data_IF_128158816288
#
_entry.id   IF_128158816288
#
_cell.length_a   1.000
_cell.length_b   1.000
_cell.length_c   1.000
_cell.angle_alpha   90.00
_cell.angle_beta   90.00
_cell.angle_gamma   90.00
#
_symmetry.space_group_name_H-M   'P 1'
#
loop_
_entity.id
_entity.type
_entity.pdbx_description
1 polymer ?
#
# COMPACT_ATOMS: atom_id res chain seq x y z
N UNK A 1 -25.83 -26.94 0.75
CA UNK A 1 -25.76 -27.87 1.94
C UNK A 1 -25.67 -29.29 1.96
N UNK A 2 -26.24 -29.54 1.09
CA UNK A 2 -26.63 -31.29 0.72
C UNK A 2 -25.49 -32.57 0.84
N UNK A 3 -24.02 -31.70 0.95
CA UNK A 3 -23.04 -32.73 0.25
C UNK A 3 -22.29 -32.95 1.71
N UNK A 4 -22.65 -32.44 2.80
CA UNK A 4 -21.96 -32.06 4.16
C UNK A 4 -22.63 -32.79 4.96
N UNK A 5 -23.77 -32.85 5.50
CA UNK A 5 -24.36 -33.77 6.36
C UNK A 5 -25.01 -35.23 5.55
N UNK A 6 -24.26 -35.76 4.42
CA UNK A 6 -23.81 -37.25 4.13
C UNK A 6 -22.35 -37.85 4.15
N UNK A 7 -21.22 -37.18 4.90
CA UNK A 7 -20.20 -37.39 5.57
C UNK A 7 -20.38 -37.64 6.55
N UNK A 8 -20.31 -38.74 7.79
CA UNK A 8 -19.83 -38.92 8.88
C UNK A 8 -18.20 -39.07 8.33
N UNK A 9 -17.28 -38.17 8.53
CA UNK A 9 -16.26 -38.51 8.37
C UNK A 9 -15.70 -37.77 9.89
N UNK A 10 -14.32 -38.82 9.89
CA UNK A 10 -13.61 -37.85 11.20
C UNK A 10 -12.81 -37.28 10.56
N UNK A 11 -12.00 -35.79 11.48
CA UNK A 11 -11.36 -34.71 10.83
C UNK A 11 -10.21 -35.00 9.59
N UNK A 12 -9.77 -36.05 10.10
CA UNK A 12 -8.25 -36.26 9.35
C UNK A 12 -8.75 -36.98 8.14
N UNK A 13 -10.32 -37.30 8.12
CA UNK A 13 -10.44 -38.09 6.54
C UNK A 13 -10.93 -37.17 5.41
N UNK A 14 -11.60 -35.97 5.80
CA UNK A 14 -11.64 -34.70 5.07
C UNK A 14 -10.79 -34.16 4.60
N UNK A 15 -9.89 -33.84 5.23
CA UNK A 15 -8.39 -33.06 4.59
C UNK A 15 -7.67 -34.33 4.18
N UNK A 16 -7.52 -35.19 4.01
CA UNK A 16 -7.29 -36.43 3.23
C UNK A 16 -7.72 -36.44 1.59
N UNK A 17 -8.87 -36.39 1.87
CA UNK A 17 -10.25 -36.39 0.92
C UNK A 17 -9.70 -34.79 0.27
N UNK A 18 -9.40 -33.84 0.45
CA UNK A 18 -9.72 -32.55 -0.08
C UNK A 18 -8.12 -32.48 -0.98
N UNK A 19 -7.19 -33.17 0.06
CA UNK A 19 -5.84 -33.07 -0.35
C UNK A 19 -5.63 -33.97 -1.95
N UNK A 20 -6.19 -34.95 -1.96
CA UNK A 20 -6.12 -36.29 -2.56
C UNK A 20 -6.95 -35.43 -3.63
N UNK A 21 -7.83 -35.07 -3.83
CA UNK A 21 -9.18 -34.15 -5.06
C UNK A 21 -8.47 -33.22 -5.53
N UNK A 22 -7.23 -32.29 -4.73
CA UNK A 22 -6.87 -31.15 -5.20
C UNK A 22 -5.31 -31.85 -5.75
N UNK A 23 -4.80 -32.79 -5.82
CA UNK A 23 -3.71 -33.72 -6.14
C UNK A 23 -4.31 -34.26 -7.28
N UNK A 24 -5.18 -34.94 -7.67
CA UNK A 24 -5.93 -34.87 -8.92
C UNK A 24 -6.48 -34.54 -9.87
N UNK A 25 -6.64 -33.10 -9.64
CA UNK A 25 -6.61 -31.99 -10.32
C UNK A 25 -5.50 -31.28 -10.66
N UNK A 26 -4.46 -31.32 -9.78
CA UNK A 26 -3.38 -30.63 -10.40
C UNK A 26 -2.07 -31.68 -11.41
N UNK A 27 -2.82 -33.27 -11.02
CA UNK A 27 -1.91 -34.11 -11.86
C UNK A 27 -2.93 -34.11 -13.29
N UNK A 28 -4.17 -33.81 -13.64
CA UNK A 28 -5.24 -33.85 -14.82
C UNK A 28 -4.81 -32.34 -15.15
N UNK A 29 -4.08 -31.41 -14.51
CA UNK A 29 -3.67 -29.99 -14.85
C UNK A 29 -2.11 -29.87 -15.75
N UNK A 30 -1.35 -31.15 -15.17
CA UNK A 30 0.11 -31.11 -15.62
C UNK A 30 -0.23 -32.11 -17.02
N UNK A 31 -0.81 -33.05 -17.09
CA UNK A 31 -1.08 -34.20 -17.56
C UNK A 31 -1.49 -33.52 -19.51
N UNK A 32 -2.66 -32.28 -18.73
CA UNK A 32 -3.14 -31.35 -19.90
C UNK A 32 -1.98 -30.32 -20.25
N UNK A 33 -1.09 -29.85 -19.76
CA UNK A 33 -0.13 -29.22 -20.01
C UNK A 33 1.31 -30.31 -20.64
N UNK A 34 1.49 -31.37 -20.19
CA UNK A 34 2.16 -32.11 -21.10
C UNK A 34 1.57 -32.76 -22.60
N UNK A 35 -0.10 -32.72 -22.70
CA UNK A 35 -0.43 -33.14 -23.66
C UNK A 35 -0.07 -31.90 -24.81
N UNK A 36 0.24 -30.55 -23.99
CA UNK A 36 0.03 -29.41 -25.29
C UNK A 36 1.72 -29.69 -26.21
N UNK A 37 2.56 -30.47 -25.11
CA UNK A 37 4.21 -30.11 -25.91
C UNK A 37 4.58 -31.79 -25.41
N UNK A 38 5.39 -32.63 -26.77
CA UNK A 38 5.25 -33.73 -26.75
C UNK A 38 7.05 -33.68 -25.98
N UNK A 39 7.43 -34.79 -25.28
CA UNK A 39 7.87 -35.71 -24.82
C UNK A 39 9.46 -35.43 -23.78
N UNK A 40 9.88 -36.25 -23.19
CA UNK A 40 10.92 -36.66 -21.87
C UNK A 40 10.77 -35.67 -20.92
N UNK A 41 10.52 -36.53 -19.52
CA UNK A 41 11.20 -36.05 -17.96
C UNK A 41 9.98 -36.88 -17.34
N UNK A 42 9.88 -37.66 -17.20
CA UNK A 42 8.85 -38.41 -16.61
C UNK A 42 8.74 -39.11 -15.35
N UNK A 43 10.14 -39.38 -15.23
CA UNK A 43 10.20 -39.52 -13.99
C UNK A 43 11.06 -39.16 -12.59
N UNK A 44 11.89 -38.08 -12.56
CA UNK A 44 12.09 -37.05 -11.95
C UNK A 44 11.02 -36.40 -11.20
N UNK A 45 9.98 -35.92 -11.86
CA UNK A 45 9.03 -35.33 -10.97
C UNK A 45 8.03 -35.89 -10.45
N UNK A 46 7.85 -37.30 -10.07
CA UNK A 46 7.06 -37.98 -9.59
C UNK A 46 7.43 -38.08 -8.32
N UNK A 47 9.23 -37.92 -7.41
CA UNK A 47 9.70 -38.05 -6.97
C UNK A 47 9.68 -37.06 -5.87
N UNK A 48 9.74 -35.95 -6.25
CA UNK A 48 9.54 -34.45 -5.56
C UNK A 48 8.31 -34.05 -5.38
N UNK A 49 7.07 -34.31 -6.08
CA UNK A 49 5.61 -34.29 -5.69
C UNK A 49 5.24 -34.84 -4.69
N UNK A 50 5.39 -36.07 -4.41
CA UNK A 50 5.41 -37.12 -2.86
C UNK A 50 6.13 -36.58 -1.71
N UNK A 51 7.59 -36.06 -2.10
CA UNK A 51 8.61 -35.37 -1.24
C UNK A 51 7.76 -33.82 -0.40
N UNK A 52 7.42 -33.37 -1.58
CA UNK A 52 6.95 -31.75 -1.42
C UNK A 52 5.38 -31.86 -0.82
N UNK A 53 4.46 -33.26 -0.92
CA UNK A 53 3.30 -33.70 -0.41
C UNK A 53 3.76 -34.34 1.23
N UNK A 54 4.45 -34.93 1.75
CA UNK A 54 5.36 -35.49 2.79
C UNK A 54 5.53 -33.94 3.85
N UNK A 55 6.12 -33.07 3.04
CA UNK A 55 6.77 -31.92 3.69
C UNK A 55 5.51 -31.36 4.15
N UNK A 56 4.93 -30.70 3.40
CA UNK A 56 3.44 -30.21 3.51
C UNK A 56 2.17 -30.73 4.85
N UNK A 57 2.26 -32.03 4.71
CA UNK A 57 1.65 -33.02 6.03
C UNK A 57 2.27 -32.45 7.10
N UNK A 58 4.01 -32.57 7.57
CA UNK A 58 4.81 -32.39 8.21
C UNK A 58 4.25 -31.00 8.99
N UNK A 59 4.31 -29.94 8.20
CA UNK A 59 4.38 -28.42 8.25
C UNK A 59 2.98 -28.21 8.93
N UNK A 60 2.34 -28.85 8.87
CA UNK A 60 0.98 -28.74 8.57
C UNK A 60 0.61 -29.45 10.22
N UNK A 61 1.22 -30.60 10.87
CA UNK A 61 1.23 -31.17 12.26
C UNK A 61 2.20 -30.19 13.34
N UNK A 62 3.29 -29.02 12.49
CA UNK A 62 3.94 -28.52 13.27
C UNK A 62 3.03 -26.95 14.29
N UNK A 63 2.00 -26.72 13.18
CA UNK A 63 1.28 -25.58 13.26
C UNK A 63 0.31 -25.24 14.11
N UNK A 64 -0.24 -26.16 14.79
CA UNK A 64 -1.13 -26.45 15.65
C UNK A 64 -1.37 -25.60 17.25
N UNK A 65 -0.50 -24.04 17.17
CA UNK A 65 -0.07 -23.51 18.02
C UNK A 65 -0.92 -22.16 17.84
N UNK A 66 -0.36 -21.29 17.10
CA UNK A 66 -0.79 -19.73 16.85
C UNK A 66 -1.83 -19.32 15.71
N UNK A 67 -2.85 -19.35 15.16
CA UNK A 67 -3.54 -19.42 14.16
C UNK A 67 -4.95 -17.89 14.84
N UNK A 68 -4.62 -16.66 14.19
CA UNK A 68 -5.52 -15.58 14.67
C UNK A 68 -5.56 -15.15 13.50
N UNK A 69 -7.08 -15.07 13.39
CA UNK A 69 -7.76 -14.60 11.85
C UNK A 69 -7.92 -13.13 11.30
N UNK A 70 -7.59 -12.83 10.08
CA UNK A 70 -7.38 -11.76 9.85
C UNK A 70 -9.09 -10.41 10.29
N UNK A 71 -9.88 -11.22 10.43
CA UNK A 71 -10.99 -10.44 10.70
C UNK A 71 -11.50 -10.31 12.13
N UNK A 72 -10.89 -11.48 13.00
CA UNK A 72 -10.59 -11.47 14.28
C UNK A 72 -9.85 -10.29 14.87
N UNK A 73 -8.77 -9.62 14.17
CA UNK A 73 -7.61 -8.92 14.33
C UNK A 73 -8.39 -7.18 14.47
N UNK A 74 -9.25 -6.76 13.03
CA UNK A 74 -9.56 -5.44 12.96
C UNK A 74 -10.57 -5.59 13.14
N UNK A 75 -12.44 -6.44 12.92
CA UNK A 75 -13.16 -5.95 13.72
C UNK A 75 -13.89 -5.88 14.78
N UNK A 76 -13.07 -7.16 15.72
CA UNK A 76 -13.01 -7.37 17.12
C UNK A 76 -12.34 -6.22 17.66
N UNK A 77 -11.10 -5.37 16.84
CA UNK A 77 -10.59 -4.60 17.50
C UNK A 77 -11.16 -3.23 17.73
N UNK A 78 -12.12 -2.90 16.27
CA UNK A 78 -12.81 -1.70 15.91
C UNK A 78 -13.92 -2.14 17.12
N UNK A 79 -14.65 -3.38 17.54
CA UNK A 79 -15.42 -3.38 18.05
C UNK A 79 -15.54 -3.30 20.19
N UNK A 80 -14.15 -3.68 20.17
CA UNK A 80 -13.79 -3.38 21.39
C UNK A 80 -13.25 -2.62 21.99
N UNK A 81 -13.05 -1.36 21.03
CA UNK A 81 -12.86 -0.07 20.70
C UNK A 81 -12.79 0.87 21.70
N UNK A 82 -12.24 1.12 22.68
CA UNK A 82 -12.98 1.90 23.61
C UNK A 82 -12.56 3.73 23.52
N UNK A 83 -13.29 4.95 23.70
CA UNK A 83 -12.56 5.86 23.26
C UNK A 83 -12.22 6.54 24.81
N UNK A 84 -11.23 7.30 24.22
CA UNK A 84 -9.78 7.79 25.53
C UNK A 84 -10.25 9.42 24.76
N UNK A 85 -10.60 10.07 25.99
CA UNK A 85 -10.52 11.00 25.98
C UNK A 85 -9.18 11.91 25.87
N UNK A 86 -8.40 12.69 25.11
CA UNK A 86 -7.20 13.85 25.08
C UNK A 86 -7.76 15.41 24.66
N UNK A 87 -6.54 16.03 24.95
CA UNK A 87 -7.27 17.56 24.72
C UNK A 87 -5.72 17.58 23.95
N UNK A 88 -5.98 19.03 23.40
CA UNK A 88 -4.53 19.63 22.51
C UNK A 88 -4.68 20.89 22.89
N UNK A 89 -3.45 21.75 22.98
CA UNK A 89 -3.39 23.09 23.25
C UNK A 89 -2.71 24.02 21.62
N UNK A 90 -2.89 24.93 21.67
CA UNK A 90 -2.44 25.42 20.16
C UNK A 90 -2.08 26.73 20.70
N UNK A 91 -1.11 27.56 20.34
CA UNK A 91 -0.90 29.58 20.39
C UNK A 91 -0.88 29.65 19.07
N UNK A 92 -2.05 30.52 18.90
CA UNK A 92 -2.04 31.48 17.51
C UNK A 92 -1.08 32.91 17.59
N UNK A 93 -0.27 32.90 16.72
CA UNK A 93 0.53 34.17 16.22
C UNK A 93 0.29 34.83 15.15
N UNK A 94 0.77 36.02 15.08
CA UNK A 94 0.43 36.60 13.44
C UNK A 94 1.26 35.46 12.54
N UNK A 95 0.72 35.22 11.47
CA UNK A 95 0.76 34.14 10.39
C UNK A 95 1.16 32.96 10.44
N UNK A 96 1.43 32.23 11.59
CA UNK A 96 1.19 30.65 11.86
C UNK A 96 0.46 30.11 13.48
N UNK A 97 0.81 29.25 13.60
CA UNK A 97 -0.24 28.37 15.07
C UNK A 97 1.17 27.51 15.60
N UNK A 98 1.35 27.45 16.62
CA UNK A 98 2.39 26.44 17.40
C UNK A 98 1.48 25.60 18.21
N UNK A 99 1.93 23.93 18.25
CA UNK A 99 0.88 23.41 19.25
C UNK A 99 2.21 22.77 19.93
N UNK A 100 1.34 23.23 21.28
CA UNK A 100 2.09 21.65 22.51
C UNK A 100 2.74 20.78 22.12
N UNK A 101 4.04 20.79 22.55
CA UNK A 101 4.85 19.36 21.93
C UNK A 101 5.19 18.75 23.37
N UNK A 102 5.44 19.34 24.42
CA UNK A 102 5.69 19.03 25.78
C UNK A 102 5.87 19.87 27.08
N UNK A 103 5.39 19.25 28.10
CA UNK A 103 4.93 19.35 29.24
C UNK A 103 5.75 18.82 30.35
N UNK A 104 6.27 20.16 31.60
CA UNK A 104 7.14 19.68 32.58
C UNK A 104 8.46 18.52 32.17
N UNK A 105 8.90 18.73 30.78
CA UNK A 105 10.11 17.81 30.31
C UNK A 105 9.45 16.56 29.87
N UNK A 106 7.94 16.37 29.82
CA UNK A 106 7.50 15.11 28.82
C UNK A 106 6.66 15.25 27.72
N UNK A 107 6.80 14.50 26.91
CA UNK A 107 5.80 14.90 25.98
C UNK A 107 4.51 14.69 26.22
N UNK A 108 3.78 15.81 25.95
CA UNK A 108 2.18 16.44 26.63
C UNK A 108 1.36 15.49 26.28
N UNK A 109 0.61 15.00 27.15
CA UNK A 109 -0.36 13.87 27.08
C UNK A 109 -1.55 14.82 28.68
N UNK A 110 -2.08 14.91 28.02
CA UNK A 110 -3.48 16.26 28.37
C UNK A 110 -4.54 15.22 28.39
N UNK A 111 -4.90 14.53 29.52
CA UNK A 111 -6.49 13.58 29.66
C UNK A 111 -7.43 13.86 30.10
N UNK A 112 -7.58 15.57 30.26
CA UNK A 112 -8.82 15.62 30.86
C UNK A 112 -8.86 17.30 30.88
N UNK A 113 -9.91 17.86 31.16
CA UNK A 113 -10.49 19.58 30.83
C UNK A 113 -9.22 19.99 32.30
N UNK A 114 -9.23 19.68 33.20
CA UNK A 114 -8.84 20.20 34.19
C UNK A 114 -7.30 20.24 34.49
N UNK A 115 -6.52 19.01 33.80
CA UNK A 115 -5.13 19.19 33.84
C UNK A 115 -4.32 20.01 32.73
N UNK A 116 -5.46 20.59 31.46
CA UNK A 116 -5.31 21.48 30.34
C UNK A 116 -5.44 22.99 31.07
N UNK A 117 -6.46 23.25 31.87
CA UNK A 117 -6.90 24.04 32.57
C UNK A 117 -5.52 24.73 33.24
N UNK A 118 -5.16 23.74 34.31
CA UNK A 118 -3.58 23.86 34.97
C UNK A 118 -2.36 23.82 33.92
N UNK A 119 -2.35 23.71 32.90
CA UNK A 119 -1.30 23.98 32.01
C UNK A 119 -1.80 25.70 31.12
N UNK A 120 -2.98 25.94 31.06
CA UNK A 120 -3.43 27.21 30.62
C UNK A 120 -2.93 28.41 31.62
N UNK A 121 -3.49 28.11 32.25
CA UNK A 121 -3.30 28.62 33.81
C UNK A 121 -1.70 28.64 34.24
N UNK A 122 -0.85 28.30 33.74
CA UNK A 122 0.56 28.27 34.10
C UNK A 122 1.31 29.10 33.19
N UNK A 123 0.62 29.49 31.93
CA UNK A 123 1.44 30.11 30.81
C UNK A 123 1.57 31.54 31.15
N UNK A 124 2.45 31.89 30.68
CA UNK A 124 2.60 33.59 30.73
C UNK A 124 2.06 34.11 29.45
N UNK A 125 1.66 35.71 29.15
CA UNK A 125 1.23 36.79 28.22
C UNK A 125 2.29 36.18 27.11
N UNK A 126 4.15 36.15 27.43
CA UNK A 126 4.79 35.85 25.81
C UNK A 126 5.25 34.42 25.97
N UNK A 127 5.57 33.93 24.50
CA UNK A 127 6.41 33.21 24.77
C UNK A 127 7.60 33.37 24.10
N UNK A 128 9.32 32.73 24.39
CA UNK A 128 10.54 32.76 24.04
C UNK A 128 10.51 31.70 23.22
N UNK A 129 10.83 32.01 22.11
CA UNK A 129 11.77 31.76 20.60
C UNK A 129 13.05 31.06 20.87
N UNK A 130 12.86 29.68 21.65
CA UNK A 130 13.86 28.84 22.18
C UNK A 130 14.70 28.57 20.91
N UNK A 131 14.59 28.03 19.70
CA UNK A 131 15.22 27.77 18.81
C UNK A 131 14.61 27.38 17.57
N UNK A 132 15.32 27.70 15.99
CA UNK A 132 14.51 27.93 15.18
C UNK A 132 15.74 27.13 13.92
N UNK A 133 15.26 26.07 13.67
CA UNK A 133 16.45 25.26 12.81
C UNK A 133 15.20 25.06 11.49
N UNK A 134 16.30 25.45 10.43
CA UNK A 134 15.79 24.70 9.35
C UNK A 134 16.57 23.33 8.82
N UNK A 135 16.15 22.72 8.07
CA UNK A 135 16.51 20.97 7.52
C UNK A 135 16.32 21.08 6.23
N UNK A 136 17.05 20.78 5.15
CA UNK A 136 16.71 19.87 4.34
C UNK A 136 17.03 18.72 4.46
N UNK A 137 15.38 17.78 3.66
CA UNK A 137 15.23 16.87 3.35
C UNK A 137 15.28 15.86 2.03
N UNK A 138 15.21 15.10 1.30
CA UNK A 138 15.14 14.52 0.60
C UNK A 138 13.96 13.61 0.54
N UNK A 139 12.82 13.92 -0.38
CA UNK A 139 11.48 13.69 -0.51
C UNK A 139 11.73 12.83 -1.77
N UNK A 140 12.29 11.29 -1.47
CA UNK A 140 11.95 10.06 -2.30
C UNK A 140 10.75 9.80 -3.45
N UNK A 141 11.04 9.50 -4.19
CA UNK A 141 9.99 8.46 -4.88
C UNK A 141 9.94 7.42 -4.38
N UNK A 142 8.43 7.04 -5.23
CA UNK A 142 8.18 5.21 -4.79
C UNK A 142 9.00 4.72 -6.09
N UNK A 143 9.16 3.34 -5.92
CA UNK A 143 9.52 2.51 -6.67
C UNK A 143 8.33 2.22 -7.94
N UNK A 144 8.97 1.97 -9.46
CA UNK A 144 8.14 1.27 -10.06
C UNK A 144 7.09 0.80 -9.86
N UNK A 145 5.89 0.77 -11.10
CA UNK A 145 4.48 -0.27 -10.54
C UNK A 145 5.16 -1.79 -10.53
N UNK A 146 4.64 -2.38 -9.23
CA UNK A 146 3.94 -3.71 -9.44
C UNK A 146 2.13 -3.76 -10.06
N UNK A 147 2.13 -4.75 -9.71
CA UNK A 147 0.18 -5.08 -10.02
C UNK A 147 -0.01 -4.52 -8.50
N UNK A 148 0.39 -4.98 -7.94
CA UNK A 148 -0.08 -4.59 -6.83
C UNK A 148 -0.33 -2.69 -6.27
N UNK A 149 0.45 -2.16 -6.47
CA UNK A 149 1.11 -0.69 -6.44
C UNK A 149 0.28 -0.06 -7.45
N UNK A 150 0.20 -0.55 -8.75
CA UNK A 150 -0.84 0.06 -9.84
C UNK A 150 -1.77 0.10 -9.19
N UNK A 151 -2.86 -0.96 -8.83
CA UNK A 151 -3.91 -1.00 -8.41
C UNK A 151 -4.20 -0.26 -7.06
N UNK A 152 -3.25 -0.24 -5.95
CA UNK A 152 -3.10 0.56 -4.97
C UNK A 152 -3.42 2.13 -5.28
N UNK A 153 -2.33 3.14 -5.89
CA UNK A 153 -1.97 3.99 -6.28
C UNK A 153 -3.55 4.09 -7.62
N UNK A 154 -3.95 3.55 -8.41
CA UNK A 154 -5.32 3.73 -9.38
C UNK A 154 -6.88 3.67 -8.75
N UNK A 155 -6.49 3.23 -7.01
CA UNK A 155 -7.55 3.63 -6.52
C UNK A 155 -7.84 4.84 -5.85
N UNK A 156 -6.28 4.83 -5.51
CA UNK A 156 -6.36 6.48 -4.70
C UNK A 156 -6.73 7.52 -5.37
N UNK A 157 -5.70 7.53 -6.48
CA UNK A 157 -5.38 8.48 -7.88
C UNK A 157 -6.78 9.21 -8.56
N UNK A 158 -7.12 8.08 -8.64
CA UNK A 158 -8.00 7.48 -10.15
C UNK A 158 -9.59 7.60 -9.63
N UNK A 159 -10.02 6.82 -8.34
CA UNK A 159 -10.71 6.10 -8.21
C UNK A 159 -11.37 4.96 -8.83
N UNK A 160 -10.25 4.03 -9.18
CA UNK A 160 -10.70 2.81 -9.61
C UNK A 160 -10.52 1.98 -9.53
N UNK A 161 -11.64 0.72 -9.30
CA UNK A 161 -11.21 -0.57 -8.64
C UNK A 161 -10.33 -0.69 -9.05
N UNK A 162 -9.88 -2.21 -8.41
CA UNK A 162 -8.80 -3.08 -9.04
C UNK A 162 -9.43 -3.96 -10.09
N UNK A 163 -10.24 -4.31 -10.05
CA UNK A 163 -10.93 -4.93 -11.13
C UNK A 163 -11.19 -3.94 -12.62
N UNK A 164 -11.40 -2.30 -12.37
CA UNK A 164 -11.33 -1.94 -13.25
C UNK A 164 -10.19 -1.32 -14.23
N UNK A 165 -8.85 -1.50 -12.37
CA UNK A 165 -7.42 -0.87 -12.77
C UNK A 165 -7.13 -2.21 -13.85
N UNK A 166 -7.33 -3.50 -13.95
CA UNK A 166 -6.72 -4.68 -14.48
C UNK A 166 -7.47 -4.70 -15.64
N UNK A 167 -8.59 -4.01 -15.93
CA UNK A 167 -9.12 -3.97 -17.23
C UNK A 167 -8.59 -3.24 -18.38
N UNK A 168 -8.48 -2.11 -17.51
CA UNK A 168 -7.53 -0.73 -18.65
C UNK A 168 -6.59 -1.22 -18.68
N UNK A 169 -5.78 -1.78 -18.05
CA UNK A 169 -4.19 -1.73 -18.02
C UNK A 169 -4.11 -3.34 -19.17
N UNK A 170 -4.89 -4.06 -18.86
CA UNK A 170 -4.79 -4.85 -20.11
C UNK A 170 -5.40 -5.04 -21.29
N UNK A 171 -5.90 -3.80 -22.07
CA UNK A 171 -6.66 -3.13 -23.23
C UNK A 171 -5.33 -2.25 -23.15
N UNK A 172 -4.23 -1.45 -22.21
CA UNK A 172 -2.92 -0.84 -22.96
C UNK A 172 -1.83 -1.51 -23.12
N UNK A 173 -2.18 -2.87 -22.49
CA UNK A 173 -1.05 -4.02 -23.11
C UNK A 173 -1.11 -4.62 -24.33
N UNK A 174 -2.42 -5.14 -24.68
CA UNK A 174 -2.56 -5.70 -25.84
C UNK A 174 -2.75 -4.54 -26.79
N UNK A 175 -2.71 -3.75 -26.92
CA UNK A 175 -2.48 -2.80 -28.11
C UNK A 175 -3.45 -1.67 -27.98
N UNK A 176 -3.10 -0.56 -28.44
CA UNK A 176 -3.70 0.36 -29.14
C UNK A 176 -3.51 0.69 -30.27
N UNK A 177 -5.18 1.24 -30.87
CA UNK A 177 -4.95 1.47 -32.88
C UNK A 177 -4.03 3.19 -32.76
N UNK A 178 -2.92 3.23 -33.11
CA UNK A 178 -2.12 4.59 -33.34
C UNK A 178 -2.03 4.25 -34.98
N UNK A 179 -2.35 5.75 -35.78
CA UNK A 179 -2.87 5.87 -36.99
C UNK A 179 -2.33 5.06 -38.09
N UNK A 180 -0.93 4.18 -37.39
CA UNK A 180 -0.15 3.32 -38.64
C UNK A 180 0.10 1.90 -38.04
N UNK A 181 -0.44 1.64 -36.56
CA UNK A 181 -0.26 0.52 -36.37
C UNK A 181 -0.92 -0.08 -34.80
N UNK A 182 -1.12 -1.03 -34.37
CA UNK A 182 -1.50 -1.30 -32.88
C UNK A 182 -0.36 -1.33 -31.91
N UNK A 183 -0.15 -0.95 -31.06
CA UNK A 183 1.00 -0.77 -30.53
C UNK A 183 0.47 -1.15 -28.88
N UNK A 184 1.33 -2.36 -27.87
CA UNK A 184 0.73 -2.15 -26.07
C UNK A 184 1.46 -0.73 -25.87
N UNK A 185 0.77 -0.31 -25.14
CA UNK A 185 1.67 0.96 -24.53
C UNK A 185 2.19 0.52 -23.19
N UNK A 186 1.89 -0.63 -22.39
CA UNK A 186 2.79 -0.39 -21.44
C UNK A 186 3.20 -2.29 -20.94
N UNK A 187 4.39 -2.50 -20.89
CA UNK A 187 4.74 -4.05 -20.23
C UNK A 187 3.68 -5.02 -19.79
N UNK A 188 3.63 -5.97 -19.68
CA UNK A 188 2.87 -6.76 -19.03
C UNK A 188 2.19 -6.59 -17.49
N UNK A 189 1.22 -5.96 -17.23
CA UNK A 189 1.06 -5.70 -15.96
C UNK A 189 0.57 -6.71 -14.38
N UNK A 190 0.41 -8.22 -15.02
CA UNK A 190 0.68 -8.82 -13.71
C UNK A 190 2.09 -9.41 -13.62
N UNK A 191 2.89 -8.44 -12.55
CA UNK A 191 4.02 -8.48 -12.05
C UNK A 191 4.38 -8.12 -10.48
N UNK A 192 5.00 -8.72 -10.30
CA UNK A 192 5.43 -8.17 -8.67
C UNK A 192 6.72 -7.51 -9.04
N UNK A 193 7.56 -7.74 -9.75
CA UNK A 193 9.28 -7.08 -10.13
C UNK A 193 9.20 -5.93 -10.20
N UNK A 194 10.04 -5.16 -9.69
CA UNK A 194 10.57 -3.08 -9.71
C UNK A 194 11.63 -3.36 -11.31
N UNK A 195 12.07 -4.10 -11.35
CA UNK A 195 13.10 -3.75 -12.75
C UNK A 195 12.43 -3.55 -13.84
N UNK A 196 13.51 -2.29 -14.05
CA UNK A 196 13.57 -1.75 -15.62
C UNK A 196 14.59 -2.08 -16.37
N UNK A 197 14.29 -2.16 -17.47
CA UNK A 197 15.52 -3.02 -18.81
C UNK A 197 16.12 -1.65 -18.97
N UNK A 198 17.99 -2.20 -19.15
CA UNK A 198 18.53 -0.90 -19.46
C UNK A 198 18.36 -0.83 -20.65
N UNK A 199 17.58 -1.39 -21.74
CA UNK A 199 17.15 -0.79 -23.28
C UNK A 199 15.96 0.49 -23.28
N UNK A 200 15.33 0.28 -22.33
CA UNK A 200 14.12 1.24 -21.85
C UNK A 200 15.45 2.36 -20.61
N UNK A 201 15.83 2.53 -20.34
CA UNK A 201 16.76 3.14 -18.49
C UNK A 201 17.16 4.51 -19.32
N UNK A 202 18.25 3.79 -20.42
CA UNK A 202 19.00 4.61 -21.48
C UNK A 202 18.15 5.80 -22.12
N UNK A 203 17.09 5.47 -23.02
CA UNK A 203 16.33 6.69 -23.98
C UNK A 203 15.91 7.32 -23.01
N UNK A 204 14.76 7.06 -21.81
CA UNK A 204 14.20 7.52 -20.27
C UNK A 204 15.18 8.52 -20.57
N UNK A 205 16.11 8.12 -19.59
CA UNK A 205 17.23 9.40 -19.03
C UNK A 205 17.51 10.28 -20.12
N UNK A 206 17.67 10.13 -21.25
CA UNK A 206 18.62 10.83 -22.23
C UNK A 206 16.70 11.99 -22.37
N UNK A 207 15.78 11.37 -22.47
CA UNK A 207 14.45 12.45 -22.72
C UNK A 207 14.48 13.17 -21.19
N UNK A 208 14.51 12.56 -20.26
CA UNK A 208 14.46 13.53 -19.15
C UNK A 208 15.44 14.72 -19.06
N UNK A 209 16.56 14.75 -19.37
CA UNK A 209 17.90 15.30 -19.83
C UNK A 209 17.42 16.10 -20.33
N UNK A 210 16.82 16.15 -21.72
CA UNK A 210 16.87 16.98 -23.13
C UNK A 210 15.25 17.49 -22.26
N UNK A 211 14.27 17.15 -21.56
CA UNK A 211 12.86 17.86 -21.29
C UNK A 211 12.93 18.60 -20.19
N UNK A 212 13.81 18.22 -18.71
CA UNK A 212 13.83 18.95 -17.82
C UNK A 212 15.41 19.56 -17.27
N UNK A 213 16.45 19.10 -18.12
CA UNK A 213 17.42 19.32 -17.38
C UNK A 213 18.81 17.94 -16.91
N UNK A 214 19.96 18.14 -16.79
CA UNK A 214 20.75 17.41 -16.86
C UNK A 214 20.83 17.57 -15.15
N UNK A 215 20.24 17.92 -13.83
CA UNK A 215 19.88 18.46 -12.76
C UNK A 215 18.98 17.45 -12.28
N UNK A 216 18.17 17.01 -13.10
CA UNK A 216 16.53 15.54 -12.79
C UNK A 216 17.06 14.36 -13.07
N UNK A 217 18.29 14.74 -13.79
CA UNK A 217 18.50 13.45 -13.88
C UNK A 217 19.20 12.25 -12.52
N UNK A 218 18.27 11.19 -12.20
CA UNK A 218 18.36 10.15 -11.32
C UNK A 218 18.84 8.52 -11.59
N UNK A 219 18.65 8.13 -10.01
CA UNK A 219 19.09 6.48 -10.21
C UNK A 219 17.95 6.00 -9.91
N UNK A 220 17.86 4.82 -10.41
CA UNK A 220 16.35 4.25 -10.26
C UNK A 220 17.10 3.38 -8.49
N UNK A 221 16.28 3.65 -7.33
CA UNK A 221 16.22 3.02 -6.44
C UNK A 221 16.10 1.40 -6.43
N UNK A 222 17.15 0.71 -5.77
CA UNK A 222 17.05 -1.23 -5.95
C UNK A 222 15.82 -0.76 -4.65
N UNK A 223 14.81 -1.34 -5.35
CA UNK A 223 13.84 -1.50 -4.12
C UNK A 223 13.98 -3.12 -3.24
N UNK A 224 13.70 -3.19 -2.45
CA UNK A 224 14.10 -4.32 -1.11
C UNK A 224 13.09 -5.44 -2.33
N UNK A 225 13.71 -6.18 -2.53
CA UNK A 225 13.10 -7.42 -3.09
C UNK A 225 12.01 -8.12 -1.86
N UNK A 226 11.14 -8.45 -2.72
CA UNK A 226 10.00 -9.47 -1.55
C UNK A 226 10.92 -10.79 -1.53
N UNK A 227 10.50 -11.29 -0.21
CA UNK A 227 10.83 -12.70 -0.47
C UNK A 227 10.76 -14.14 -1.66
N UNK A 228 9.43 -13.19 -2.67
CA UNK A 228 8.84 -14.32 -3.39
C UNK A 228 8.71 -13.52 -4.67
N UNK A 229 9.79 -12.50 -4.88
CA UNK A 229 9.66 -11.94 -6.46
C UNK A 229 10.17 -12.54 -7.66
N UNK A 230 9.23 -12.81 -8.65
CA UNK A 230 9.41 -13.57 -9.59
C UNK A 230 10.25 -12.69 -10.71
N UNK A 231 11.65 -12.78 -10.79
CA UNK A 231 12.52 -11.77 -11.71
C UNK A 231 11.99 -12.09 -13.39
N UNK A 232 10.85 -12.89 -13.74
CA UNK A 232 10.74 -13.03 -14.98
C UNK A 232 10.38 -11.84 -16.34
N UNK A 233 9.38 -11.22 -15.10
CA UNK A 233 9.07 -9.69 -15.42
C UNK A 233 9.69 -8.49 -15.56
N UNK A 234 9.11 -7.55 -16.20
CA UNK A 234 9.62 -6.26 -15.90
C UNK A 234 8.76 -5.59 -14.96
N UNK A 235 8.73 -4.54 -14.23
CA UNK A 235 7.70 -3.72 -13.49
C UNK A 235 7.05 -2.84 -14.51
N UNK A 236 5.67 -2.69 -14.32
CA UNK A 236 4.39 -1.83 -15.11
C UNK A 236 5.18 -0.62 -15.68
N UNK A 237 5.76 -0.21 -16.87
CA UNK A 237 5.93 0.35 -17.35
C UNK A 237 5.29 1.04 -18.88
N UNK A 238 5.62 2.39 -19.53
CA UNK A 238 5.31 2.40 -20.58
C UNK A 238 5.99 1.74 -21.89
N UNK A 239 5.86 0.93 -22.96
CA UNK A 239 6.42 0.41 -23.60
C UNK A 239 8.07 1.42 -24.59
N UNK A 240 7.52 2.25 -24.85
CA UNK A 240 8.34 3.22 -25.05
C UNK A 240 8.28 4.78 -24.56
N UNK A 241 9.32 5.38 -24.37
CA UNK A 241 9.48 6.82 -23.35
C UNK A 241 8.64 8.09 -24.55
N UNK A 242 8.84 7.47 -26.20
CA UNK A 242 7.94 8.13 -26.91
C UNK A 242 6.58 8.75 -27.07
N UNK A 243 5.70 7.31 -26.65
CA UNK A 243 4.40 7.79 -26.36
C UNK A 243 4.08 8.63 -25.55
N UNK A 244 4.86 9.74 -25.16
CA UNK A 244 4.05 10.49 -24.28
C UNK A 244 2.76 10.61 -24.06
N UNK A 245 2.08 10.53 -22.53
CA UNK A 245 0.65 10.85 -22.77
C UNK A 245 0.12 11.89 -23.54
N UNK A 246 0.79 12.92 -23.71
CA UNK A 246 -0.25 13.75 -24.89
C UNK A 246 -0.50 13.89 -25.80
N UNK A 247 0.94 12.77 -26.59
CA UNK A 247 0.97 12.18 -28.22
C UNK A 247 -0.47 11.08 -28.20
N UNK A 248 -0.38 9.83 -27.08
CA UNK A 248 -1.42 9.43 -27.69
C UNK A 248 -2.55 9.36 -26.93
N UNK A 249 -3.04 10.84 -26.13
CA UNK A 249 -4.48 11.57 -25.61
C UNK A 249 -5.44 11.01 -26.62
N UNK A 250 -5.39 11.27 -28.02
CA UNK A 250 -6.43 11.13 -29.09
C UNK A 250 -7.02 9.77 -29.10
N UNK A 251 -6.01 8.90 -28.78
CA UNK A 251 -6.76 7.48 -29.26
C UNK A 251 -6.76 6.69 -27.96
N UNK A 252 -7.04 7.62 -26.69
CA UNK A 252 -7.39 6.92 -25.82
C UNK A 252 -8.62 7.27 -25.06
N UNK A 253 -9.22 6.23 -24.69
CA UNK A 253 -10.42 6.61 -23.91
C UNK A 253 -9.85 7.91 -22.29
N UNK A 254 -11.05 7.94 -21.92
CA UNK A 254 -10.41 8.55 -20.39
C UNK A 254 -9.88 7.95 -19.70
N UNK A 255 -10.07 6.99 -19.20
CA UNK A 255 -9.80 5.75 -18.01
C UNK A 255 -8.25 5.15 -18.48
N UNK A 256 -8.50 4.86 -20.27
CA UNK A 256 -7.12 4.57 -20.74
C UNK A 256 -5.93 5.54 -20.54
N UNK A 257 -6.44 6.69 -20.71
CA UNK A 257 -5.68 7.70 -20.44
C UNK A 257 -4.86 8.03 -19.30
N UNK A 258 -5.91 8.05 -18.14
CA UNK A 258 -5.56 8.46 -16.81
C UNK A 258 -4.35 7.58 -16.65
N UNK A 259 -4.92 5.95 -16.47
CA UNK A 259 -4.07 4.98 -16.02
C UNK A 259 -2.91 4.92 -16.95
N UNK A 260 -2.65 5.54 -18.04
CA UNK A 260 -1.67 5.42 -18.94
C UNK A 260 -0.65 6.67 -18.38
N UNK A 261 -1.22 7.53 -18.17
CA UNK A 261 -0.77 9.01 -17.68
C UNK A 261 -0.06 8.95 -16.27
N UNK A 262 -0.90 7.97 -15.52
CA UNK A 262 -0.43 7.17 -14.10
C UNK A 262 1.53 6.41 -13.91
N UNK A 263 0.77 5.44 -15.40
CA UNK A 263 2.00 4.54 -14.95
C UNK A 263 2.96 5.52 -16.11
N UNK A 264 3.23 5.92 -16.87
CA UNK A 264 3.98 7.24 -17.52
C UNK A 264 4.65 7.71 -16.74
N UNK A 265 4.25 8.70 -16.11
CA UNK A 265 4.64 9.32 -14.65
C UNK A 265 5.24 8.73 -14.01
N UNK A 266 5.01 7.90 -13.48
CA UNK A 266 5.53 6.64 -12.25
C UNK A 266 6.84 6.60 -12.74
N UNK A 267 6.57 6.37 -13.79
CA UNK A 267 8.09 5.25 -13.94
C UNK A 267 9.13 5.98 -14.77
N UNK A 268 8.64 7.65 -15.28
CA UNK A 268 9.56 9.19 -15.19
C UNK A 268 10.81 9.59 -14.13
N UNK A 269 9.57 9.47 -12.99
CA UNK A 269 9.43 9.98 -11.64
C UNK A 269 10.34 8.75 -10.74
N UNK A 270 10.31 7.83 -11.19
CA UNK A 270 11.95 6.32 -10.63
C UNK A 270 13.07 6.69 -11.26
N UNK A 271 13.24 7.53 -12.08
CA UNK A 271 14.32 7.80 -12.76
C UNK A 271 14.95 9.27 -12.88
N UNK A 272 14.33 9.74 -11.98
CA UNK A 272 14.55 11.07 -11.69
C UNK A 272 15.03 11.58 -10.33
N UNK A 273 15.73 12.64 -9.98
CA UNK A 273 16.21 13.16 -8.61
C UNK A 273 15.37 13.40 -7.41
N UNK A 274 15.34 12.61 -6.50
CA UNK A 274 14.22 13.72 -5.44
C UNK A 274 14.20 14.89 -5.19
N UNK A 275 12.59 15.12 -4.43
CA UNK A 275 12.89 16.17 -4.34
C UNK A 275 13.35 16.85 -3.56
N UNK A 276 13.96 18.05 -2.75
CA UNK A 276 14.45 19.02 -1.44
C UNK A 276 13.48 19.83 -1.11
N UNK A 277 12.66 19.35 0.07
CA UNK A 277 12.34 19.68 0.77
C UNK A 277 12.79 20.84 2.09
N UNK A 278 12.89 21.43 2.63
CA UNK A 278 13.31 22.82 3.85
C UNK A 278 11.95 22.77 4.81
N UNK A 279 12.11 21.63 5.84
CA UNK A 279 11.82 22.03 7.22
C UNK A 279 11.99 22.71 7.86
N UNK A 280 11.46 23.98 7.98
CA UNK A 280 11.60 24.90 8.70
C UNK A 280 10.95 24.62 10.44
N UNK A 281 11.53 24.57 11.62
CA UNK A 281 10.98 24.55 12.85
C UNK A 281 11.13 25.31 14.14
N UNK A 282 10.18 25.91 14.55
CA UNK A 282 10.09 26.68 15.81
C UNK A 282 10.00 26.11 16.72
N UNK A 283 10.90 26.57 17.97
CA UNK A 283 10.12 25.90 19.34
C UNK A 283 9.98 26.99 19.88
N UNK A 284 8.78 26.69 20.47
CA UNK A 284 8.33 28.86 21.86
C UNK A 284 8.33 27.62 23.44
N UNK A 285 8.91 28.26 23.62
CA UNK A 285 9.39 27.81 25.28
C UNK A 285 8.27 28.96 26.21
N UNK A 286 7.34 28.35 27.03
CA UNK A 286 6.51 29.21 27.70
C UNK A 286 6.22 28.61 29.38
N UNK A 287 7.65 29.13 30.02
CA UNK A 287 7.68 27.96 31.64
C UNK A 287 7.75 26.97 31.16
N UNK A 288 7.26 25.98 31.53
CA UNK A 288 7.59 24.44 31.44
C UNK A 288 6.96 24.19 30.79
N UNK A 289 5.96 24.60 29.64
CA UNK A 289 5.48 24.40 28.45
C UNK A 289 6.49 24.60 27.05
N UNK A 290 6.56 23.37 26.32
CA UNK A 290 7.56 23.77 24.69
C UNK A 290 6.15 23.67 23.91
N UNK A 291 6.46 24.39 22.85
CA UNK A 291 5.42 24.78 21.86
C UNK A 291 6.28 24.39 20.52
N UNK A 292 5.40 23.75 19.22
CA UNK A 292 6.65 23.60 18.13
C UNK A 292 5.52 24.14 17.02
N UNK A 293 5.83 24.86 15.89
CA UNK A 293 5.38 25.33 14.44
C UNK A 293 6.52 24.38 13.61
N UNK A 294 5.58 24.26 12.36
CA UNK A 294 6.67 23.77 11.14
C UNK A 294 6.12 24.28 10.21
N UNK A 295 7.01 24.74 8.86
CA UNK A 295 6.55 24.77 7.80
C UNK A 295 7.67 24.24 7.08
N UNK A 296 7.02 24.20 5.44
CA UNK A 296 7.78 23.20 4.59
C UNK A 296 7.73 23.71 3.02
N UNK A 297 9.05 24.02 2.40
CA UNK A 297 9.25 24.67 1.25
C UNK A 297 9.94 24.25 0.64
N UNK A 298 9.55 24.42 -0.85
CA UNK A 298 9.83 23.39 -2.10
C UNK A 298 11.11 23.85 -2.27
N UNK A 299 12.54 23.35 -2.56
CA UNK A 299 13.09 23.69 -2.60
C UNK A 299 13.90 23.42 -4.35
N UNK A 300 13.89 22.33 -4.17
CA UNK A 300 13.83 21.56 -5.62
C UNK A 300 12.61 20.72 -5.62
N UNK A 301 12.07 20.73 -6.87
CA UNK A 301 10.81 20.15 -7.11
C UNK A 301 11.42 18.40 -7.55
N UNK A 302 12.68 18.20 -8.31
CA UNK A 302 12.82 16.76 -8.75
C UNK A 302 12.02 15.93 -9.38
N UNK A 303 11.64 14.67 -8.71
CA UNK A 303 10.31 13.88 -9.59
C UNK A 303 8.97 14.42 -9.23
N UNK A 304 8.80 15.46 -8.55
CA UNK A 304 7.33 16.13 -8.18
C UNK A 304 7.12 16.87 -9.69
N UNK A 305 8.22 17.31 -10.46
CA UNK A 305 8.12 18.02 -11.93
C UNK A 305 7.22 17.11 -12.67
N UNK A 306 7.10 15.74 -12.74
CA UNK A 306 5.82 14.87 -13.60
C UNK A 306 5.19 13.80 -12.23
N UNK A 307 5.27 13.74 -11.34
CA UNK A 307 4.39 12.86 -10.56
C UNK A 307 3.68 13.79 -9.53
N UNK A 308 4.27 15.23 -9.51
CA UNK A 308 3.65 16.30 -7.72
C UNK A 308 2.05 16.13 -8.22
N UNK A 309 1.01 16.21 -8.59
CA UNK A 309 -0.10 15.92 -9.56
C UNK A 309 -0.72 14.97 -8.48
N UNK A 310 -0.22 14.07 -8.39
CA UNK A 310 0.03 12.55 -7.47
C UNK A 310 0.01 12.34 -6.64
N UNK A 311 0.85 13.60 -6.08
CA UNK A 311 1.16 13.70 -4.31
C UNK A 311 0.88 14.85 -3.82
N UNK A 312 0.35 14.62 -2.56
CA UNK A 312 0.17 15.39 -1.44
C UNK A 312 1.43 16.31 -1.10
N UNK A 313 1.28 17.62 -1.02
CA UNK A 313 2.40 18.21 -0.37
C UNK A 313 2.19 19.82 -0.17
N UNK A 314 1.80 19.80 1.55
CA UNK A 314 1.58 21.21 2.02
C UNK A 314 2.73 21.88 2.88
N UNK A 315 2.55 22.85 1.26
CA UNK A 315 3.70 23.56 1.65
C UNK A 315 3.46 24.92 2.66
N UNK A 316 4.19 25.19 3.29
CA UNK A 316 3.63 26.47 4.02
C UNK A 316 4.62 27.26 4.90
N UNK A 317 5.01 28.82 5.01
CA UNK A 317 5.69 29.61 5.21
C UNK A 317 6.05 30.36 7.06
N UNK A 318 6.97 29.94 7.65
CA UNK A 318 6.43 30.82 8.96
C UNK A 318 7.23 32.10 8.63
N UNK A 319 7.04 32.96 9.58
CA UNK A 319 7.21 34.55 9.39
C UNK A 319 8.94 34.58 9.96
N UNK A 320 9.85 35.25 9.97
CA UNK A 320 10.98 35.50 10.07
C UNK A 320 11.08 35.79 11.68
N UNK A 321 11.60 34.56 12.31
CA UNK A 321 11.48 34.76 13.59
C UNK A 321 12.76 34.65 14.04
N UNK A 322 13.02 35.45 15.34
CA UNK A 322 15.29 35.39 15.75
C UNK A 322 15.14 34.73 17.25
N UNK A 323 15.88 34.18 17.23
CA UNK A 323 15.76 33.23 18.68
C UNK A 323 16.41 34.60 19.47
N UNK A 324 16.06 33.59 21.02
CA UNK A 324 16.07 34.09 22.14
C UNK A 324 15.58 36.13 22.00
N UNK A 325 14.42 35.63 21.46
CA UNK A 325 13.39 37.05 21.70
C UNK A 325 11.75 36.49 21.97
N UNK A 326 11.16 37.00 22.92
CA UNK A 326 9.53 36.89 22.93
C UNK A 326 8.54 37.50 22.21
N UNK A 327 7.63 36.51 21.81
CA UNK A 327 6.46 37.15 20.99
C UNK A 327 5.22 36.72 21.54
N UNK A 328 3.72 37.69 21.53
CA UNK A 328 3.30 37.34 22.40
C UNK A 328 1.96 36.81 21.23
N UNK A 329 1.43 35.61 21.54
CA UNK A 329 0.27 35.12 21.14
C UNK A 329 -1.09 36.02 20.87
N UNK A 330 -1.77 35.56 19.68
CA UNK A 330 -3.13 36.39 19.55
C UNK A 330 -3.79 36.22 20.26
N UNK A 331 -3.95 34.28 20.28
CA UNK A 331 -5.07 33.07 20.86
C UNK A 331 -4.30 32.34 21.45
N UNK A 332 -4.61 31.20 22.79
CA UNK A 332 -4.29 30.01 23.37
C UNK A 332 -5.34 29.46 23.40
N UNK A 333 -5.51 28.56 22.67
CA UNK A 333 -7.16 27.53 22.81
C UNK A 333 -6.62 26.14 22.91
N UNK A 334 -7.63 25.67 23.76
CA UNK A 334 -8.07 24.17 23.98
C UNK A 334 -8.73 23.44 22.89
N UNK A 335 -8.47 22.52 22.42
CA UNK A 335 -9.57 21.49 21.87
C UNK A 335 -9.95 20.33 22.59
N UNK A 336 -11.34 19.50 22.84
CA UNK A 336 -11.02 18.32 23.03
C UNK A 336 -11.11 16.87 21.82
N UNK A 337 -10.34 16.23 22.08
CA UNK A 337 -10.57 15.12 21.39
C UNK A 337 -10.73 13.68 21.82
N UNK A 338 -11.41 12.79 20.88
CA UNK A 338 -11.30 11.57 21.12
C UNK A 338 -10.22 10.44 20.37
N UNK A 339 -9.91 9.28 20.82
CA UNK A 339 -9.32 8.40 19.98
C UNK A 339 -10.29 7.85 19.22
N UNK A 340 -9.74 7.21 17.79
CA UNK A 340 -10.66 7.04 17.21
C UNK A 340 -10.15 5.33 16.79
N UNK A 341 -11.19 4.26 16.62
CA UNK A 341 -11.10 2.96 16.36
C UNK A 341 -10.21 2.80 15.11
N UNK A 342 -9.18 2.00 14.65
CA UNK A 342 -8.43 1.58 13.70
C UNK A 342 -9.21 1.56 12.51
N UNK A 343 -9.04 2.50 11.52
CA UNK A 343 -10.17 2.35 10.01
C UNK A 343 -10.21 1.08 9.14
N UNK A 344 -11.17 0.91 9.13
CA UNK A 344 -11.81 -0.41 8.09
C UNK A 344 -11.03 -0.20 6.92
N UNK A 345 -10.44 -1.52 6.27
CA UNK A 345 -10.26 -1.64 4.62
C UNK A 345 -11.08 -1.19 3.53
N UNK A 346 -9.97 0.30 3.05
CA UNK A 346 -10.08 0.09 1.73
C UNK A 346 -9.53 -0.57 0.65
N UNK A 347 -10.47 -0.58 -0.49
CA UNK A 347 -9.58 -1.81 -1.45
C UNK A 347 -7.90 -1.53 -1.94
N UNK A 348 -7.18 -0.27 -1.65
CA UNK A 348 -5.95 0.22 -1.41
C UNK A 348 -5.05 -0.95 -0.31
N UNK A 349 -5.96 -0.44 0.82
CA UNK A 349 -5.42 -1.11 1.65
C UNK A 349 -5.34 -2.47 2.09
N UNK A 350 -6.74 -3.05 1.97
CA UNK A 350 -6.50 -4.28 1.67
C UNK A 350 -5.41 -5.21 0.63
N UNK A 351 -5.41 -4.66 -0.49
CA UNK A 351 -3.84 -5.15 -1.23
C UNK A 351 -2.80 -5.29 -0.77
N UNK A 352 -2.55 -3.76 -0.29
CA UNK A 352 -1.33 -3.92 0.41
C UNK A 352 -1.16 -4.73 1.88
N UNK A 353 -2.20 -4.38 2.43
CA UNK A 353 -2.06 -5.48 3.60
C UNK A 353 -2.17 -7.32 3.25
N UNK A 354 -2.70 -7.79 2.06
CA UNK A 354 -2.62 -8.59 1.54
C UNK A 354 -1.25 -9.13 1.14
N UNK A 355 -0.76 -7.63 0.67
CA UNK A 355 0.96 -7.91 -0.11
C UNK A 355 1.92 -8.22 0.84
N UNK A 356 1.74 -7.61 2.18
CA UNK A 356 2.91 -7.58 3.36
C UNK A 356 2.54 -8.91 4.00
N UNK A 357 1.49 -9.37 4.09
CA UNK A 357 1.07 -10.84 4.64
C UNK A 357 1.73 -12.14 3.94
N UNK A 358 2.12 -11.50 2.62
CA UNK A 358 2.51 -12.78 1.60
C UNK A 358 1.34 -13.85 0.87
N UNK A 359 -0.23 -13.22 0.99
CA UNK A 359 -1.23 -13.72 0.68
C UNK A 359 -1.71 -13.02 -0.79
N UNK A 360 -2.08 -13.77 -1.74
CA UNK A 360 -2.61 -13.58 -3.32
C UNK A 360 -1.14 -13.29 -3.88
N UNK A 361 -1.44 -12.77 -5.52
CA UNK A 361 -0.76 -13.12 -6.13
C UNK A 361 -1.12 -11.90 -6.96
N UNK A 362 -0.16 -11.12 -7.83
CA UNK A 362 -0.62 -10.45 -9.10
C UNK A 362 -1.69 -10.64 -10.17
N UNK A 363 -1.96 -11.92 -10.32
CA UNK A 363 -3.28 -12.41 -11.15
C UNK A 363 -4.40 -12.58 -9.70
N UNK A 364 -4.21 -12.86 -8.65
CA UNK A 364 -5.79 -13.11 -7.51
C UNK A 364 -5.89 -11.95 -6.96
N UNK A 365 -5.23 -10.91 -6.33
CA UNK A 365 -5.90 -9.25 -5.81
C UNK A 365 -7.43 -8.99 -6.12
N UNK A 366 -7.19 -8.69 -7.68
CA UNK A 366 -8.37 -8.12 -8.08
C UNK A 366 -9.52 -9.28 -7.82
N UNK A 367 -9.47 -10.63 -8.32
CA UNK A 367 -10.27 -11.50 -7.99
C UNK A 367 -11.05 -11.87 -6.74
N UNK A 368 -10.00 -11.85 -5.32
CA UNK A 368 -10.10 -12.19 -4.37
C UNK A 368 -10.84 -10.92 -3.72
N UNK A 369 -10.86 -9.51 -4.16
CA UNK A 369 -12.08 -8.46 -3.79
C UNK A 369 -13.23 -8.65 -5.14
N UNK A 370 -13.17 -9.19 -5.81
CA UNK A 370 -14.31 -9.49 -6.82
C UNK A 370 -14.96 -10.33 -6.01
N UNK A 371 -14.14 -11.74 -5.84
CA UNK A 371 -15.39 -12.57 -4.75
C UNK A 371 -15.79 -12.66 -3.74
N UNK A 372 -15.71 -11.71 -2.52
CA UNK A 372 -15.45 -11.07 -1.34
C UNK A 372 -17.44 -9.90 -1.72
N UNK A 373 -17.07 -9.30 -2.98
CA UNK A 373 -18.31 -8.46 -3.20
C UNK A 373 -19.12 -9.58 -3.82
N UNK A 374 -19.17 -10.21 -5.01
CA UNK A 374 -19.82 -10.88 -5.46
C UNK A 374 -20.58 -11.95 -4.34
N UNK A 375 -20.33 -12.16 -3.54
CA UNK A 375 -20.76 -13.44 -2.50
C UNK A 375 -21.28 -12.19 -0.99
N UNK A 376 -21.27 -11.46 -1.54
CA UNK A 376 -22.14 -10.52 -0.58
C UNK A 376 -21.39 -10.66 1.26
N UNK A 377 -19.91 -11.34 1.03
CA UNK A 377 -19.19 -11.41 2.46
C UNK A 377 -19.30 -10.39 2.84
N UNK A 378 -19.15 -8.91 1.83
CA UNK A 378 -18.28 -6.90 2.24
C UNK A 378 -19.92 -6.73 1.84
N UNK A 379 -20.24 -5.90 2.08
CA UNK A 379 -20.27 -4.16 1.48
C UNK A 379 -19.64 -3.13 1.33
N UNK A 380 -19.73 -2.03 0.59
CA UNK A 380 -19.14 -0.68 0.61
C UNK A 380 -19.66 0.10 1.33
N UNK A 381 -19.45 0.78 1.94
CA UNK A 381 -19.82 2.28 2.44
C UNK A 381 -18.19 3.31 2.74
N UNK A 382 -18.78 4.18 1.89
CA UNK A 382 -17.83 5.31 2.15
C UNK A 382 -16.30 5.05 1.42
N UNK A 383 -15.94 3.90 0.65
CA UNK A 383 -14.96 3.35 -0.11
C UNK A 383 -14.06 2.22 0.94
N UNK A 384 -15.13 1.83 1.99
CA UNK A 384 -14.35 1.04 3.10
C UNK A 384 -15.24 -0.17 3.07
N UNK A 385 -14.86 -1.23 3.35
CA UNK A 385 -15.21 -2.85 3.42
C UNK A 385 -16.35 -3.09 4.76
N UNK A 386 -16.77 -3.07 4.69
CA UNK A 386 -18.23 -3.43 6.07
C UNK A 386 -18.16 -4.98 6.24
N UNK A 387 -18.11 -5.79 6.97
CA UNK A 387 -18.23 -7.46 6.92
C UNK A 387 -19.96 -7.44 6.83
N UNK A 388 -20.29 -8.37 6.00
CA UNK A 388 -21.97 -8.86 6.28
C UNK A 388 -22.27 -9.65 7.25
N UNK A 389 -23.38 -9.71 7.97
CA UNK A 389 -23.67 -11.06 9.22
C UNK A 389 -23.30 -12.51 8.02
N UNK A 390 -23.85 -12.29 6.74
CA UNK A 390 -23.14 -13.73 6.04
C UNK A 390 -21.54 -13.91 5.99
N UNK A 391 -20.85 -12.85 6.25
CA UNK A 391 -19.60 -12.64 5.84
C UNK A 391 -19.06 -13.42 7.22
N UNK A 392 -18.98 -12.76 8.20
CA UNK A 392 -19.11 -12.96 9.66
C UNK A 392 -19.39 -14.68 9.96
N UNK A 393 -20.86 -14.88 9.65
CA UNK A 393 -21.13 -15.88 10.08
C UNK A 393 -20.20 -17.41 8.82
N UNK A 394 -20.02 -16.78 7.79
CA UNK A 394 -19.40 -17.70 7.16
C UNK A 394 -17.74 -17.94 7.91
N UNK A 395 -16.84 -16.97 8.48
CA UNK A 395 -15.41 -16.72 8.94
C UNK A 395 -15.84 -17.88 10.03
N UNK A 396 -16.52 -17.58 11.46
CA UNK A 396 -16.91 -18.04 12.21
C UNK A 396 -17.13 -19.54 12.40
N UNK A 397 -17.71 -19.70 11.20
CA UNK A 397 -17.76 -21.59 10.67
C UNK A 397 -16.40 -22.24 10.21
N UNK A 398 -15.61 -21.44 9.60
CA UNK A 398 -14.53 -21.35 9.01
C UNK A 398 -13.41 -21.77 10.21
N UNK A 399 -13.54 -21.10 10.77
CA UNK A 399 -12.65 -20.80 12.07
C UNK A 399 -12.53 -22.13 12.63
N UNK A 400 -14.32 -22.38 13.24
CA UNK A 400 -14.70 -23.47 14.09
C UNK A 400 -14.31 -24.88 13.42
N UNK A 401 -14.31 -24.90 12.33
CA UNK A 401 -13.93 -26.69 11.65
C UNK A 401 -13.18 -26.65 11.02
N UNK A 402 -12.20 -25.51 10.54
CA UNK A 402 -11.01 -25.68 9.73
C UNK A 402 -10.03 -24.84 9.96
N UNK A 403 -9.18 -24.56 11.02
CA UNK A 403 -8.92 -23.18 11.86
C UNK A 403 -7.59 -23.59 11.26
N UNK A 404 -7.21 -24.97 11.16
CA UNK A 404 -5.91 -25.31 10.44
C UNK A 404 -5.83 -24.83 9.51
N UNK A 405 -6.78 -24.40 8.29
CA UNK A 405 -6.54 -24.20 7.08
C UNK A 405 -6.41 -22.60 6.89
N UNK A 406 -7.82 -22.17 7.61
CA UNK A 406 -8.18 -20.81 8.06
C UNK A 406 -7.45 -19.83 8.32
N UNK A 407 -5.78 -19.83 8.20
CA UNK A 407 -5.00 -19.15 8.46
C UNK A 407 -4.07 -18.14 7.89
N UNK A 408 -3.85 -17.10 8.50
CA UNK A 408 -2.75 -16.39 7.17
C UNK A 408 -1.51 -16.81 7.01
N UNK A 409 -1.00 -17.10 8.23
CA UNK A 409 -0.32 -17.86 8.00
C UNK A 409 0.35 -19.06 7.31
N UNK A 410 -1.00 -20.23 7.29
CA UNK A 410 -1.24 -21.10 6.19
C UNK A 410 -1.13 -21.01 4.62
N UNK A 411 -2.54 -19.87 4.35
CA UNK A 411 -2.50 -19.39 3.22
C UNK A 411 -1.12 -19.02 2.61
N UNK A 412 -0.39 -18.07 3.56
CA UNK A 412 0.67 -17.36 3.06
C UNK A 412 1.80 -18.50 3.03
N UNK A 413 2.41 -19.50 3.83
CA UNK A 413 3.15 -20.50 3.41
C UNK A 413 3.11 -21.74 1.89
N UNK A 414 1.28 -21.88 2.23
CA UNK A 414 1.50 -22.73 1.14
C UNK A 414 1.79 -21.88 -0.54
N UNK A 415 0.90 -20.82 -0.47
CA UNK A 415 1.31 -19.58 -1.76
C UNK A 415 3.37 -19.70 -2.10
N UNK A 416 4.12 -19.62 -0.81
CA UNK A 416 4.74 -19.55 -1.38
C UNK A 416 5.47 -21.46 -1.39
N UNK A 417 4.90 -21.50 -1.21
CA UNK A 417 5.56 -23.05 -1.47
C UNK A 417 4.87 -23.52 -3.46
N UNK A 418 3.96 -22.84 -4.06
CA UNK A 418 3.63 -23.03 -5.00
C UNK A 418 4.37 -21.95 -6.19
N UNK A 419 5.02 -21.53 -5.33
CA UNK A 419 6.17 -20.44 -5.83
C UNK A 419 7.70 -20.87 -6.18
N UNK A 420 7.80 -22.04 -5.27
CA UNK A 420 8.98 -22.47 -5.01
C UNK A 420 9.06 -24.24 -6.41
N UNK A 421 8.32 -24.08 -6.66
CA UNK A 421 7.29 -25.17 -7.55
C UNK A 421 7.63 -24.88 -9.46
#
# INVERSE_FOLDING_TARGET
IDIFEKLELEDDDVLDTYLNAMFEKLQIDSQLAQASQGDLASQESITSQEDIASQLKEEIKLTRKDSTSLNDIFDKEIEKFEEEEFWRVKAEFEGFTAQLLNYKGKKAELKNESETDELLNSLNEEFYVQNVEAKNRNRETKAPFTTSSLQQEASIKLNFSSRKTMLVAQKLYEGIDLESETVGLITYMRTDSYRLSNIFMAPAKKYIEKTFGKEYVGSLKQAKKGPNVQDAHESVRPTSIDNTPVKVKKYLSKDEFSLYSLIYNRTLACLMKPAIISTTSVELKNNDALFRSQAQALIFDGYLKVYGKYESLELSVLPELVKDTNIKPLNVEKTQHFTKPPARFTEARLIKEMEDLGIGRPSTYSQTITTLKNRKYVSITEKRFIPSDQGRLTVDKLEEFFSKIISVDYTARMEKVLDDI
#
